data_IF_424844643662
#
_entry.id   IF_424844643662
#
_cell.length_a   1.000
_cell.length_b   1.000
_cell.length_c   1.000
_cell.angle_alpha   90.00
_cell.angle_beta   90.00
_cell.angle_gamma   90.00
#
_symmetry.space_group_name_H-M   'P 1'
#
loop_
_entity.id
_entity.type
_entity.pdbx_description
1 polymer ?
#
# COMPACT_ATOMS: atom_id res chain seq x y z
N UNK A 1 -9.71 12.36 -6.66
CA UNK A 1 -10.41 11.33 -5.99
C UNK A 1 -8.81 10.38 -5.13
N UNK A 2 -8.99 10.31 -3.87
CA UNK A 2 -7.86 9.80 -3.03
C UNK A 2 -7.93 8.84 -2.13
N UNK A 3 -8.17 7.57 -2.04
CA UNK A 3 -8.74 6.83 -1.31
C UNK A 3 -7.84 6.91 -0.26
N UNK A 4 -6.58 6.53 -0.63
CA UNK A 4 -5.57 6.23 0.40
C UNK A 4 -5.49 7.50 1.13
N UNK A 5 -5.20 8.72 1.07
CA UNK A 5 -5.33 9.71 1.60
C UNK A 5 -5.35 10.15 3.27
N UNK A 6 -4.25 9.72 3.78
CA UNK A 6 -4.67 9.14 5.28
C UNK A 6 -5.49 8.43 5.57
N UNK A 7 -5.77 7.54 5.16
CA UNK A 7 -6.49 6.44 5.32
C UNK A 7 -6.64 5.79 6.83
N UNK A 8 -5.45 5.73 7.32
CA UNK A 8 -4.87 5.34 9.11
C UNK A 8 -6.35 6.28 9.59
N UNK A 9 -6.49 6.98 9.39
CA UNK A 9 -7.91 7.68 10.78
C UNK A 9 -8.93 8.29 9.97
N UNK A 10 -9.67 7.77 8.84
CA UNK A 10 -10.64 7.72 7.91
C UNK A 10 -11.95 6.55 7.84
N UNK A 11 -12.40 5.90 8.77
CA UNK A 11 -12.88 5.21 9.22
C UNK A 11 -14.20 4.93 7.21
N UNK A 12 -14.86 5.84 6.90
CA UNK A 12 -15.75 5.54 5.94
C UNK A 12 -14.47 4.85 4.67
N UNK A 13 -13.08 5.78 4.43
CA UNK A 13 -12.16 4.96 3.38
C UNK A 13 -11.54 3.78 3.82
N UNK A 14 -11.52 3.14 5.27
CA UNK A 14 -11.37 2.08 5.60
C UNK A 14 -12.21 1.01 5.08
N UNK A 15 -13.65 1.23 5.38
CA UNK A 15 -14.34 0.54 4.99
C UNK A 15 -14.82 0.01 4.09
N UNK A 16 -14.47 1.00 2.92
CA UNK A 16 -14.67 0.64 1.02
C UNK A 16 -13.20 -0.16 1.08
N UNK A 17 -12.21 0.00 1.34
CA UNK A 17 -11.09 -0.59 1.26
C UNK A 17 -11.35 -2.11 1.77
N UNK A 18 -12.01 -2.89 2.88
CA UNK A 18 -11.89 -3.77 3.82
C UNK A 18 -12.79 -4.26 2.74
N UNK A 19 -14.04 -3.43 2.27
CA UNK A 19 -15.01 -4.49 0.99
C UNK A 19 -14.21 -4.89 -0.10
N UNK A 20 -13.22 -3.74 -0.43
CA UNK A 20 -12.43 -4.42 -1.83
C UNK A 20 -11.67 -5.28 -1.44
N UNK A 21 -11.09 -5.90 0.13
CA UNK A 21 -9.79 -6.88 0.25
C UNK A 21 -11.10 -8.14 0.38
N UNK A 22 -11.72 -7.92 0.89
CA UNK A 22 -12.70 -9.08 1.06
C UNK A 22 -13.00 -9.51 -0.54
N UNK A 23 -13.64 -8.66 -1.51
CA UNK A 23 -14.16 -9.10 -3.17
C UNK A 23 -12.72 -9.62 -3.40
N UNK A 24 -11.37 -9.00 -3.32
CA UNK A 24 -10.53 -9.10 -4.32
C UNK A 24 -9.51 -10.25 -3.88
N UNK A 25 -9.64 -10.70 -2.25
CA UNK A 25 -9.33 -12.08 -2.11
C UNK A 25 -9.76 -13.45 -2.23
N UNK A 26 -11.70 -13.39 -2.17
CA UNK A 26 -12.47 -14.38 -2.26
C UNK A 26 -12.43 -14.58 -4.11
N UNK A 27 -11.89 -13.62 -5.31
CA UNK A 27 -11.75 -13.69 -6.54
C UNK A 27 -10.18 -14.30 -7.43
N UNK A 28 -9.20 -14.06 -5.94
CA UNK A 28 -7.69 -14.71 -6.28
C UNK A 28 -7.39 -13.34 -7.10
N UNK A 29 -7.86 -12.03 -7.02
CA UNK A 29 -7.17 -11.14 -7.32
C UNK A 29 -5.93 -10.31 -6.60
N UNK A 30 -4.61 -9.97 -7.00
CA UNK A 30 -4.10 -9.29 -6.42
C UNK A 30 -4.23 -7.41 -6.31
N UNK A 31 -4.58 -6.89 -5.56
CA UNK A 31 -4.30 -5.53 -4.64
C UNK A 31 -3.15 -5.02 -4.90
N UNK A 32 -2.50 -3.97 -5.60
CA UNK A 32 -1.93 -2.83 -5.44
C UNK A 32 -2.41 -1.53 -4.84
N UNK A 33 -1.98 -1.22 -3.94
CA UNK A 33 -2.50 0.18 -2.92
C UNK A 33 -1.20 1.34 -4.05
N UNK A 34 -1.55 2.34 -4.48
CA UNK A 34 -1.01 3.17 -5.84
C UNK A 34 -1.66 4.86 -4.69
N UNK A 35 -0.29 5.59 -4.64
CA UNK A 35 -0.31 6.82 -4.03
C UNK A 35 0.19 7.03 -2.64
N UNK A 36 0.80 5.72 -2.19
CA UNK A 36 1.14 5.47 -0.99
C UNK A 36 2.38 7.05 -0.46
N UNK A 37 1.73 7.77 0.73
CA UNK A 37 2.79 9.13 1.11
C UNK A 37 3.57 8.85 2.23
N UNK A 38 2.68 8.39 2.92
CA UNK A 38 3.24 8.00 4.89
C UNK A 38 3.49 6.97 5.32
N UNK A 39 4.17 6.77 6.24
CA UNK A 39 4.65 5.39 6.64
C UNK A 39 2.85 4.77 7.50
N UNK A 40 2.23 5.93 7.94
CA UNK A 40 0.98 5.35 8.39
C UNK A 40 -0.15 4.82 7.63
N UNK A 41 -0.29 5.47 6.46
CA UNK A 41 -0.77 5.00 5.30
C UNK A 41 -0.44 3.69 5.08
N UNK A 42 1.30 3.43 5.04
CA UNK A 42 1.50 2.24 4.81
C UNK A 42 1.67 1.12 5.79
N UNK A 43 1.37 1.60 6.93
CA UNK A 43 1.11 0.44 7.91
C UNK A 43 -0.23 0.11 7.84
N UNK A 44 -1.19 1.01 7.95
CA UNK A 44 -2.98 0.43 8.30
C UNK A 44 -3.04 -0.08 6.74
N UNK A 45 -2.58 0.17 5.51
CA UNK A 45 -2.88 -1.08 4.43
C UNK A 45 -2.26 -2.13 4.83
N UNK A 46 -1.13 -2.28 5.45
CA UNK A 46 -0.13 -3.34 5.80
C UNK A 46 -0.73 -4.41 6.66
N UNK A 47 -1.85 -3.91 7.18
CA UNK A 47 -2.17 -4.68 8.59
C UNK A 47 -3.62 -4.83 7.99
N UNK A 48 -3.85 -4.20 6.80
CA UNK A 48 -5.29 -5.14 5.90
C UNK A 48 -4.82 -6.17 5.18
N UNK A 49 -3.72 -6.52 4.95
CA UNK A 49 -3.47 -7.49 4.33
C UNK A 49 -3.02 -7.27 2.91
N UNK A 50 -2.70 -5.91 2.39
CA UNK A 50 -2.37 -5.21 0.92
C UNK A 50 -0.66 -6.08 1.21
N UNK A 51 -0.05 -6.39 -0.13
CA UNK A 51 1.21 -6.59 -0.35
C UNK A 51 2.26 -5.88 -1.46
N UNK A 52 1.04 -5.50 -2.19
CA UNK A 52 1.98 -4.40 -3.37
C UNK A 52 1.50 -3.14 -2.94
N UNK A 53 2.78 -2.54 -2.77
CA UNK A 53 2.43 -0.90 -2.51
C UNK A 53 3.29 -0.15 -3.75
N UNK A 54 2.81 1.29 -4.40
CA UNK A 54 3.16 1.94 -5.02
C UNK A 54 3.46 3.61 -4.14
N UNK A 55 4.30 4.51 -4.41
CA UNK A 55 4.09 5.48 -3.80
C UNK A 55 5.16 6.09 -3.40
N UNK A 56 5.05 7.40 -3.50
CA UNK A 56 6.23 9.22 -3.05
C UNK A 56 6.97 8.12 -2.02
N UNK A 57 6.39 7.75 -0.80
CA UNK A 57 6.81 6.89 0.16
C UNK A 57 8.27 5.93 0.27
N UNK A 58 8.14 5.04 -1.25
CA UNK A 58 9.09 4.48 -1.63
C UNK A 58 9.74 4.80 -2.39
N UNK A 59 9.37 5.54 -3.58
CA UNK A 59 10.45 5.62 -4.37
C UNK A 59 9.25 6.75 -5.21
N UNK A 60 9.90 8.39 -5.86
CA UNK A 60 9.46 8.97 -6.78
C UNK A 60 9.94 8.50 -8.23
N UNK A 61 8.55 8.60 -9.30
CA UNK A 61 9.18 8.67 -10.64
C UNK A 61 10.45 9.19 -11.27
N UNK A 62 10.87 8.34 -11.81
CA UNK A 62 12.17 9.19 -12.40
C UNK A 62 12.17 8.98 -14.08
N UNK A 63 12.92 9.97 -14.23
CA UNK A 63 13.06 10.31 -15.92
C UNK A 63 13.44 9.30 -16.52
N UNK A 64 13.33 8.37 -17.30
CA UNK A 64 14.02 7.36 -18.27
C UNK A 64 14.96 6.15 -17.73
N UNK A 65 14.56 6.38 -16.26
CA UNK A 65 15.50 5.13 -15.58
C UNK A 65 14.84 4.34 -14.39
N UNK A 66 14.91 3.55 -13.94
CA UNK A 66 14.70 3.26 -12.52
C UNK A 66 15.04 4.14 -11.36
N UNK A 67 14.07 4.10 -10.40
CA UNK A 67 15.18 5.16 -9.18
C UNK A 67 16.05 4.17 -8.27
N UNK A 68 17.18 4.87 -8.10
CA UNK A 68 18.76 4.37 -7.07
C UNK A 68 18.31 4.53 -6.07
N UNK A 69 17.57 5.56 -5.53
CA UNK A 69 16.81 5.43 -3.57
C UNK A 69 15.50 4.15 -3.80
N UNK A 70 15.39 3.85 -2.86
CA UNK A 70 14.02 2.43 -2.68
C UNK A 70 13.93 2.99 -1.07
N UNK A 71 13.43 3.82 -0.55
CA UNK A 71 12.60 3.83 1.14
C UNK A 71 11.91 2.79 1.40
N UNK A 72 12.30 1.57 2.01
CA UNK A 72 12.01 0.77 2.84
C UNK A 72 11.21 1.83 4.30
N UNK A 73 10.10 1.55 4.46
CA UNK A 73 9.34 2.03 5.66
C UNK A 73 9.65 1.31 6.85
N UNK A 74 10.24 0.44 7.10
CA UNK A 74 10.23 -0.95 7.91
C UNK A 74 11.64 -1.61 7.89
N UNK A 75 12.13 -2.46 8.81
CA UNK A 75 12.68 -3.36 8.06
C UNK A 75 11.39 -4.85 8.53
N UNK A 76 11.59 -4.70 7.07
CA UNK A 76 10.49 -5.76 7.05
C UNK A 76 11.51 -7.38 7.28
N UNK A 77 10.85 -7.98 8.37
CA UNK A 77 11.30 -9.20 8.42
C UNK A 77 10.98 -10.16 7.40
N UNK A 78 11.99 -10.59 6.39
CA UNK A 78 11.58 -11.27 5.38
C UNK A 78 10.28 -12.71 5.44
N UNK A 79 9.02 -12.16 5.64
CA UNK A 79 8.35 -13.24 6.31
C UNK A 79 8.05 -13.72 4.61
N UNK A 80 8.43 -15.53 4.89
CA UNK A 80 8.72 -16.33 4.47
C UNK A 80 7.69 -16.93 3.47
N UNK A 81 6.74 -15.93 3.36
CA UNK A 81 5.83 -16.33 1.67
C UNK A 81 6.00 -16.15 0.70
N UNK A 82 7.24 -15.94 0.39
CA UNK A 82 7.90 -16.64 -1.32
C UNK A 82 8.99 -17.51 -0.84
#
# INVERSE_FOLDING_TARGET
MNLLRGVDNKGPRQAIIKGIMVTATDLGIDVIAEGVETTDEFMWLRDEGIWLFQGYLFAKPTFEQLSNEINLPVQVGIDSRF
#
